data_IF_153202852069
#
_entry.id   IF_153202852069
#
_cell.length_a   1.000
_cell.length_b   1.000
_cell.length_c   1.000
_cell.angle_alpha   90.00
_cell.angle_beta   90.00
_cell.angle_gamma   90.00
#
_symmetry.space_group_name_H-M   'P 1'
#
loop_
_entity.id
_entity.type
_entity.pdbx_description
1 polymer ?
#
# COMPACT_ATOMS: atom_id res chain seq x y z
N UNK A 1 -1.01 32.69 8.22
CA UNK A 1 0.35 32.08 8.52
C UNK A 1 -0.16 30.74 9.45
N UNK A 2 0.07 29.95 9.25
CA UNK A 2 -0.56 28.87 10.21
C UNK A 2 1.25 28.47 10.87
N UNK A 3 1.03 28.48 12.52
CA UNK A 3 1.94 28.77 13.48
C UNK A 3 3.03 27.01 13.40
N UNK A 4 4.16 27.12 13.03
CA UNK A 4 4.48 25.90 12.83
C UNK A 4 4.49 24.68 14.32
N UNK A 5 4.23 25.61 15.24
CA UNK A 5 4.07 24.83 16.82
C UNK A 5 3.05 23.80 16.29
N UNK A 6 2.10 24.15 16.11
CA UNK A 6 0.91 23.49 15.84
C UNK A 6 0.49 22.15 14.74
N UNK A 7 1.52 22.30 13.55
CA UNK A 7 2.15 21.06 13.04
C UNK A 7 2.83 20.59 13.69
N UNK A 8 3.67 20.59 14.45
CA UNK A 8 4.11 19.76 15.14
C UNK A 8 3.60 18.57 16.36
N UNK A 9 2.50 19.52 16.75
CA UNK A 9 2.27 18.62 17.94
C UNK A 9 0.70 17.38 17.00
N UNK A 10 0.39 18.13 16.02
CA UNK A 10 -0.33 17.27 15.27
C UNK A 10 0.51 16.04 14.39
N UNK A 11 1.51 16.01 14.22
CA UNK A 11 2.62 15.29 13.69
C UNK A 11 2.93 14.51 14.53
N UNK A 12 3.21 14.72 16.34
CA UNK A 12 3.87 13.77 17.41
C UNK A 12 2.66 12.68 17.48
N UNK A 13 1.57 13.16 17.41
CA UNK A 13 0.13 12.19 17.65
C UNK A 13 0.03 10.92 16.81
N UNK A 14 0.46 10.88 15.85
CA UNK A 14 0.25 9.73 14.74
C UNK A 14 1.90 8.85 14.74
N UNK A 15 1.75 7.88 15.26
CA UNK A 15 3.00 7.17 14.88
C UNK A 15 3.26 6.36 13.20
N UNK A 16 2.30 7.20 12.99
CA UNK A 16 2.58 6.88 11.46
C UNK A 16 3.44 8.05 10.90
N UNK A 17 3.80 9.31 11.66
CA UNK A 17 4.52 10.10 11.08
C UNK A 17 5.85 10.14 11.31
N UNK A 18 6.61 9.75 12.64
CA UNK A 18 7.61 8.76 12.85
C UNK A 18 8.02 7.86 11.64
N UNK A 19 7.21 6.66 11.52
CA UNK A 19 7.00 5.87 10.22
C UNK A 19 7.65 6.39 9.38
N UNK A 20 6.92 7.34 8.75
CA UNK A 20 7.30 8.18 7.38
C UNK A 20 8.52 9.08 7.39
N UNK A 21 9.06 9.40 8.43
CA UNK A 21 10.67 10.21 8.69
C UNK A 21 11.59 9.29 8.34
N UNK A 22 11.39 7.48 9.44
CA UNK A 22 11.77 6.64 9.26
C UNK A 22 11.86 5.83 8.00
N UNK A 23 11.37 5.88 7.44
CA UNK A 23 11.45 5.33 6.04
C UNK A 23 12.11 6.19 4.82
N UNK A 24 11.66 7.90 5.01
CA UNK A 24 12.35 8.78 4.50
C UNK A 24 14.15 8.81 4.66
N UNK A 25 14.70 8.56 5.87
CA UNK A 25 15.54 8.62 5.86
C UNK A 25 16.79 7.10 6.10
N UNK A 26 15.69 6.07 5.56
CA UNK A 26 16.74 4.84 5.00
C UNK A 26 16.79 5.15 3.61
N UNK A 27 15.41 5.82 2.99
CA UNK A 27 15.95 5.91 1.22
C UNK A 27 16.65 6.76 1.16
N UNK A 28 16.88 8.19 1.99
CA UNK A 28 18.45 8.52 1.74
C UNK A 28 19.65 7.88 1.85
N UNK A 29 19.94 7.01 3.04
CA UNK A 29 21.29 6.38 3.39
C UNK A 29 21.46 5.63 2.16
N UNK A 30 20.34 5.13 1.49
CA UNK A 30 19.94 3.98 0.16
C UNK A 30 20.59 4.36 -0.96
N UNK A 31 21.04 6.02 -0.93
CA UNK A 31 21.35 6.52 -1.76
C UNK A 31 19.96 6.61 -3.08
N UNK A 32 18.60 5.73 -2.64
CA UNK A 32 17.94 5.98 -3.45
C UNK A 32 17.71 7.51 -4.20
N UNK A 33 17.35 8.01 -3.38
CA UNK A 33 17.11 10.09 -3.89
C UNK A 33 18.33 10.38 -5.15
N UNK A 34 19.45 9.94 -4.84
CA UNK A 34 20.35 10.01 -6.16
C UNK A 34 19.73 9.34 -7.40
N UNK A 35 20.00 8.36 -7.14
CA UNK A 35 18.99 7.60 -8.19
C UNK A 35 18.10 8.07 -8.83
N UNK A 36 16.81 8.55 -8.23
CA UNK A 36 15.92 9.46 -8.83
C UNK A 36 15.74 10.18 -9.38
N UNK A 37 17.22 10.61 -8.92
CA UNK A 37 17.51 11.92 -9.59
C UNK A 37 18.53 12.05 -10.87
N UNK A 38 18.94 11.09 -10.89
CA UNK A 38 19.87 9.97 -11.93
C UNK A 38 18.54 9.88 -13.30
N UNK A 39 17.29 9.22 -13.23
CA UNK A 39 16.70 9.05 -13.87
C UNK A 39 16.04 10.09 -14.07
N UNK A 40 15.91 11.07 -13.57
CA UNK A 40 15.04 12.55 -13.94
C UNK A 40 16.27 13.24 -15.29
N UNK A 41 17.50 12.95 -14.49
CA UNK A 41 18.16 13.68 -15.71
C UNK A 41 18.24 12.89 -17.07
N UNK A 42 18.48 11.67 -16.99
CA UNK A 42 18.67 10.76 -18.04
C UNK A 42 17.80 10.21 -18.90
N UNK A 43 16.16 10.49 -18.09
CA UNK A 43 15.30 9.49 -18.57
C UNK A 43 13.81 10.29 -18.66
N UNK A 44 12.95 10.62 -19.38
CA UNK A 44 11.53 10.34 -19.46
C UNK A 44 10.89 9.97 -18.59
N UNK A 45 11.07 9.56 -17.58
CA UNK A 45 10.29 8.45 -16.90
C UNK A 45 9.59 9.00 -15.40
N UNK A 46 8.43 9.02 -15.80
CA UNK A 46 7.33 9.93 -14.98
C UNK A 46 6.86 8.19 -13.51
N UNK A 47 6.61 8.75 -12.69
CA UNK A 47 6.38 7.73 -11.42
C UNK A 47 4.94 6.90 -11.57
N UNK A 48 4.31 7.70 -12.81
CA UNK A 48 3.26 6.67 -13.39
C UNK A 48 3.84 5.22 -13.97
N UNK A 49 4.90 5.71 -14.52
CA UNK A 49 5.34 4.63 -15.69
C UNK A 49 6.02 3.57 -15.03
N UNK A 50 6.54 3.80 -13.45
CA UNK A 50 6.55 2.73 -12.61
C UNK A 50 5.82 1.63 -12.14
N UNK A 51 4.34 2.40 -11.71
CA UNK A 51 3.36 2.02 -11.10
C UNK A 51 3.08 0.96 -11.97
N UNK A 52 2.62 1.37 -13.39
CA UNK A 52 2.18 0.94 -14.65
C UNK A 52 2.85 -0.25 -14.89
N UNK A 53 4.39 -0.14 -14.61
CA UNK A 53 5.23 -1.29 -15.02
C UNK A 53 5.32 -2.33 -13.82
N UNK A 54 5.25 -1.88 -12.16
CA UNK A 54 4.64 -2.55 -11.33
C UNK A 54 3.54 -3.71 -11.31
N UNK A 55 2.51 -2.61 -11.53
CA UNK A 55 1.34 -3.67 -11.84
C UNK A 55 1.60 -5.24 -12.13
N UNK A 56 2.10 -4.70 -13.88
CA UNK A 56 2.61 -5.97 -14.91
C UNK A 56 3.46 -7.08 -13.64
N UNK A 57 3.90 -6.57 -13.43
CA UNK A 57 5.51 -7.63 -12.16
C UNK A 57 4.41 -8.37 -11.42
N UNK A 58 3.59 -7.59 -10.86
CA UNK A 58 2.42 -8.31 -9.88
C UNK A 58 1.73 -8.96 -10.36
N UNK A 59 1.10 -8.97 -11.40
CA UNK A 59 0.33 -9.75 -12.20
C UNK A 59 1.34 -11.52 -13.03
N UNK A 60 2.48 -10.93 -13.96
CA UNK A 60 3.30 -11.93 -13.77
C UNK A 60 3.96 -12.75 -12.80
N UNK A 61 3.64 -12.28 -11.44
CA UNK A 61 3.93 -12.60 -10.10
C UNK A 61 2.63 -14.37 -10.11
N UNK A 62 1.58 -13.96 -10.90
CA UNK A 62 0.90 -15.14 -10.18
C UNK A 62 0.83 -16.22 -11.29
N UNK A 63 2.09 -16.20 -12.42
CA UNK A 63 2.19 -17.31 -13.28
C UNK A 63 2.89 -17.67 -12.92
N UNK A 64 4.10 -17.56 -11.79
CA UNK A 64 5.48 -18.35 -10.94
C UNK A 64 4.66 -18.62 -10.03
N UNK A 65 3.11 -18.37 -9.33
CA UNK A 65 2.75 -18.90 -7.98
C UNK A 65 2.43 -20.74 -8.33
N UNK A 66 2.99 -21.31 -7.29
CA UNK A 66 2.80 -22.43 -7.03
C UNK A 66 3.61 -23.02 -8.06
N UNK A 67 4.36 -22.39 -9.43
CA UNK A 67 5.28 -23.19 -9.94
C UNK A 67 6.60 -22.97 -9.81
N UNK A 68 7.04 -21.95 -9.83
CA UNK A 68 8.56 -21.38 -9.25
C UNK A 68 8.54 -20.57 -8.01
N UNK A 69 8.73 -20.84 -6.68
CA UNK A 69 8.74 -20.63 -5.56
C UNK A 69 9.72 -19.25 -5.69
N UNK A 70 11.08 -19.97 -5.81
CA UNK A 70 12.25 -18.69 -5.85
C UNK A 70 11.98 -17.71 -6.75
N UNK A 71 11.56 -18.10 -8.21
CA UNK A 71 11.35 -16.82 -9.01
C UNK A 71 10.15 -15.85 -8.46
N UNK A 72 8.94 -16.51 -8.05
CA UNK A 72 8.11 -15.59 -7.30
C UNK A 72 8.46 -14.79 -6.22
N UNK A 73 9.74 -15.25 -5.14
CA UNK A 73 9.86 -14.38 -4.12
C UNK A 73 10.84 -13.33 -4.77
N UNK A 74 11.87 -13.68 -5.77
CA UNK A 74 12.41 -12.11 -6.36
C UNK A 74 12.03 -11.72 -7.19
N UNK A 75 10.93 -11.39 -7.67
CA UNK A 75 9.84 -10.97 -8.11
C UNK A 75 8.96 -10.13 -7.81
N UNK A 76 8.67 -10.68 -6.50
CA UNK A 76 7.48 -9.70 -5.08
C UNK A 76 8.79 -8.97 -4.56
N UNK A 77 9.62 -9.12 -4.01
CA UNK A 77 10.87 -8.51 -3.83
C UNK A 77 10.97 -7.44 -4.37
N UNK A 78 10.97 -7.55 -5.91
CA UNK A 78 11.34 -6.42 -6.83
C UNK A 78 10.04 -5.56 -7.14
N UNK A 79 9.08 -6.32 -6.70
CA UNK A 79 7.33 -5.30 -7.29
C UNK A 79 7.40 -4.42 -5.65
N UNK A 80 7.54 -5.26 -4.21
CA UNK A 80 7.51 -4.49 -3.04
C UNK A 80 8.51 -3.44 -3.20
N UNK A 81 10.14 -3.24 -4.12
CA UNK A 81 10.83 -1.83 -3.99
C UNK A 81 10.16 -0.87 -4.34
N UNK A 82 9.74 -1.50 -6.12
CA UNK A 82 9.18 -0.57 -6.78
C UNK A 82 7.96 0.12 -6.34
N UNK A 83 6.76 -0.14 -5.52
CA UNK A 83 6.12 -0.08 -4.92
C UNK A 83 5.78 1.69 -4.08
N UNK A 84 7.34 1.33 -3.26
CA UNK A 84 8.13 2.00 -2.32
C UNK A 84 9.02 2.95 -2.97
N UNK A 85 9.38 2.59 -4.54
CA UNK A 85 10.08 3.23 -5.22
C UNK A 85 9.54 4.66 -6.09
N UNK A 86 8.53 4.40 -6.75
CA UNK A 86 7.12 5.07 -7.16
C UNK A 86 6.58 6.53 -6.10
N UNK A 87 6.34 6.28 -4.90
CA UNK A 87 6.00 6.83 -4.04
C UNK A 87 6.83 7.76 -3.68
N UNK A 88 8.20 7.44 -3.73
CA UNK A 88 9.44 8.08 -2.71
C UNK A 88 9.55 9.05 -4.26
N UNK A 89 9.75 8.90 -5.39
CA UNK A 89 9.98 9.47 -6.67
C UNK A 89 9.08 10.51 -6.47
N UNK A 90 7.45 10.25 -6.44
CA UNK A 90 6.42 11.14 -6.52
C UNK A 90 6.66 12.92 -5.70
N UNK A 91 7.55 11.84 -3.88
CA UNK A 91 7.68 12.95 -2.98
C UNK A 91 8.65 14.02 -3.25
N UNK A 92 9.91 13.18 -4.04
CA UNK A 92 11.27 14.22 -4.26
C UNK A 92 10.97 15.33 -4.98
N UNK A 93 9.84 14.99 -6.45
CA UNK A 93 9.70 15.40 -7.45
C UNK A 93 8.26 16.45 -7.01
N UNK A 94 7.96 16.17 -5.73
CA UNK A 94 6.56 17.12 -5.23
C UNK A 94 5.42 17.21 -6.34
N UNK A 95 5.78 16.04 -7.17
CA UNK A 95 3.81 15.81 -8.06
C UNK A 95 2.88 14.72 -7.64
N UNK A 96 3.15 14.57 -6.12
CA UNK A 96 2.46 13.65 -5.69
C UNK A 96 0.84 14.71 -5.88
N UNK A 97 0.11 13.22 -6.36
CA UNK A 97 -1.51 13.34 -7.04
C UNK A 97 -2.52 12.65 -6.07
N UNK A 98 -3.89 13.06 -6.01
CA UNK A 98 -4.99 11.69 -5.38
C UNK A 98 -5.36 11.33 -6.82
N UNK A 99 -5.08 11.44 -7.57
CA UNK A 99 -5.21 10.84 -8.82
C UNK A 99 -4.28 9.63 -8.96
N UNK A 100 -3.05 9.59 -9.07
CA UNK A 100 -2.14 8.51 -8.58
C UNK A 100 -1.84 7.79 -7.14
N UNK A 101 -2.33 8.34 -6.52
CA UNK A 101 -2.66 7.22 -5.03
C UNK A 101 -3.82 6.49 -5.35
N UNK A 102 -4.63 7.18 -5.91
CA UNK A 102 -6.18 6.08 -6.55
C UNK A 102 -5.78 4.92 -7.01
N UNK A 103 -5.10 5.31 -8.41
CA UNK A 103 -4.78 4.39 -9.27
C UNK A 103 -3.89 3.57 -8.48
N UNK A 104 -2.80 4.00 -8.05
CA UNK A 104 -1.47 3.19 -7.14
C UNK A 104 -2.66 1.95 -6.16
N UNK A 105 -3.23 2.44 -5.02
CA UNK A 105 -4.70 1.89 -4.42
C UNK A 105 -5.24 0.76 -5.54
N UNK A 106 -6.06 1.34 -6.53
CA UNK A 106 -6.76 0.25 -7.04
C UNK A 106 -5.93 -0.59 -8.09
N UNK A 107 -4.53 -0.76 -8.63
CA UNK A 107 -3.76 -1.51 -9.03
C UNK A 107 -3.42 -2.37 -7.90
N UNK A 108 -3.36 -2.39 -6.73
CA UNK A 108 -2.66 -2.98 -5.80
C UNK A 108 -3.39 -3.48 -4.98
N UNK A 109 -5.01 -3.20 -5.28
CA UNK A 109 -6.26 -3.83 -4.93
C UNK A 109 -6.34 -5.03 -6.02
N UNK A 110 -6.18 -4.82 -7.00
CA UNK A 110 -6.25 -6.06 -8.14
C UNK A 110 -5.83 -7.24 -7.80
N UNK A 111 -4.10 -6.75 -7.79
CA UNK A 111 -3.06 -7.41 -7.32
C UNK A 111 -3.41 -8.63 -6.44
N UNK A 112 -3.65 -7.73 -5.46
CA UNK A 112 -4.24 -8.62 -3.78
C UNK A 112 -5.20 -9.82 -4.00
N UNK A 113 -6.40 -8.77 -4.55
CA UNK A 113 -7.58 -9.99 -5.02
C UNK A 113 -7.17 -11.08 -5.91
N UNK A 114 -6.43 -10.77 -6.86
CA UNK A 114 -6.05 -11.64 -7.88
C UNK A 114 -4.97 -13.04 -7.12
N UNK A 115 -4.43 -12.68 -6.31
CA UNK A 115 -3.50 -13.67 -5.34
C UNK A 115 -3.95 -14.47 -4.37
N UNK A 116 -5.39 -13.40 -3.60
CA UNK A 116 -6.33 -14.74 -3.08
C UNK A 116 -7.15 -15.14 -3.74
N UNK A 117 -7.83 -14.91 -4.95
CA UNK A 117 -8.45 -15.92 -6.00
C UNK A 117 -7.72 -17.16 -6.60
N UNK A 118 -6.40 -17.30 -6.89
CA UNK A 118 -5.78 -17.99 -7.29
C UNK A 118 -5.20 -19.15 -6.03
N UNK A 119 -4.99 -18.57 -4.92
CA UNK A 119 -4.97 -19.59 -3.58
C UNK A 119 -5.91 -20.35 -3.23
N UNK A 120 -7.09 -19.42 -3.12
CA UNK A 120 -8.34 -19.90 -2.80
C UNK A 120 -8.50 -21.15 -3.63
N UNK A 121 -8.50 -21.20 -5.22
CA UNK A 121 -8.84 -22.16 -6.49
C UNK A 121 -7.89 -22.85 -6.47
N UNK A 122 -6.64 -23.07 -5.54
CA UNK A 122 -5.55 -23.97 -5.59
C UNK A 122 -5.95 -24.82 -4.19
N UNK A 123 -5.91 -24.10 -3.05
CA UNK A 123 -5.82 -24.85 -1.89
C UNK A 123 -7.17 -25.65 -1.75
N UNK A 124 -8.73 -24.86 -1.96
CA UNK A 124 -10.09 -24.95 -2.29
C UNK A 124 -10.35 -24.98 -0.47
N UNK A 125 -10.01 -24.11 0.22
CA UNK A 125 -10.52 -24.08 1.42
C UNK A 125 -11.31 -23.20 1.36
N UNK A 126 -12.82 -23.13 1.96
CA UNK A 126 -13.67 -22.64 1.77
C UNK A 126 -13.75 -20.82 3.22
N UNK A 127 -12.97 -20.96 3.61
CA UNK A 127 -12.69 -19.76 4.36
C UNK A 127 -11.39 -19.11 3.71
N UNK A 128 -10.99 -19.60 2.75
CA UNK A 128 -10.23 -18.65 1.66
C UNK A 128 -11.33 -17.57 0.95
N UNK A 129 -12.63 -17.75 0.45
CA UNK A 129 -13.40 -17.11 0.07
C UNK A 129 -14.41 -16.43 1.13
N UNK A 130 -14.69 -16.54 1.91
CA UNK A 130 -14.91 -15.60 2.90
C UNK A 130 -13.78 -14.75 2.96
N UNK A 131 -12.65 -14.64 3.00
CA UNK A 131 -11.51 -13.84 3.27
C UNK A 131 -11.44 -12.60 1.96
N UNK A 132 -11.71 -13.45 0.70
CA UNK A 132 -11.69 -12.75 -0.42
C UNK A 132 -13.43 -11.76 -0.44
N UNK A 133 -14.32 -12.70 0.29
CA UNK A 133 -15.36 -11.38 0.18
C UNK A 133 -15.40 -10.36 0.79
N UNK A 134 -14.85 -9.98 1.84
CA UNK A 134 -14.14 -9.22 3.19
C UNK A 134 -13.47 -8.41 2.26
N UNK A 135 -12.49 -8.82 1.72
CA UNK A 135 -11.15 -7.99 1.23
C UNK A 135 -12.15 -7.06 -0.18
N UNK A 136 -12.81 -7.87 -0.96
CA UNK A 136 -13.81 -6.68 -1.66
C UNK A 136 -15.12 -5.95 -1.16
N UNK A 137 -15.31 -6.18 0.12
CA UNK A 137 -16.31 -5.82 0.92
C UNK A 137 -15.77 -4.12 1.24
N UNK A 138 -14.63 -4.64 2.15
CA UNK A 138 -13.94 -3.48 2.80
C UNK A 138 -13.88 -2.14 0.90
N UNK A 139 -13.39 -2.79 0.24
CA UNK A 139 -12.84 -1.71 -0.79
C UNK A 139 -14.22 -1.06 -1.48
N UNK A 140 -15.27 -1.59 -1.29
CA UNK A 140 -16.64 -0.98 -1.92
C UNK A 140 -17.10 0.02 -0.94
N UNK A 141 -16.77 -0.48 0.36
CA UNK A 141 -16.78 0.53 1.66
C UNK A 141 -16.28 1.75 1.32
N UNK A 142 -15.11 1.71 0.92
CA UNK A 142 -14.26 2.63 1.15
C UNK A 142 -14.35 3.36 -0.47
N UNK A 143 -14.97 3.00 -1.59
CA UNK A 143 -14.90 4.01 -2.28
C UNK A 143 -17.21 4.73 -2.32
N UNK A 144 -17.46 3.88 -1.22
CA UNK A 144 -18.64 4.73 -1.28
C UNK A 144 -18.49 5.83 -0.12
N UNK A 145 -17.25 5.60 0.67
CA UNK A 145 -16.61 6.95 1.55
C UNK A 145 -15.75 7.48 0.83
N UNK A 146 -15.65 7.65 -0.79
CA UNK A 146 -14.93 8.64 -1.12
C UNK A 146 -13.32 8.51 -0.58
N UNK A 147 -12.86 7.73 -0.12
CA UNK A 147 -11.63 7.19 0.71
C UNK A 147 -10.91 6.21 -0.02
N UNK A 148 -11.06 5.56 -1.26
CA UNK A 148 -10.33 4.71 -1.51
C UNK A 148 -8.72 5.10 -2.21
N UNK A 149 -8.27 6.60 -2.14
CA UNK A 149 -7.19 7.19 -2.03
C UNK A 149 -6.57 6.34 -0.97
N UNK A 150 -6.99 6.21 0.34
CA UNK A 150 -6.31 5.56 1.59
C UNK A 150 -5.21 5.00 1.31
N UNK A 151 -4.46 4.37 1.60
CA UNK A 151 -3.28 3.13 1.84
C UNK A 151 -3.38 2.18 3.05
N UNK A 152 -4.06 0.88 3.19
CA UNK A 152 -3.89 0.24 4.61
C UNK A 152 -3.09 -1.19 4.02
N UNK A 153 -2.62 -1.54 5.43
CA UNK A 153 -1.41 -2.83 5.17
C UNK A 153 -2.06 -4.19 5.00
N UNK A 154 -3.18 -3.83 3.89
CA UNK A 154 -4.07 -5.17 3.28
C UNK A 154 -3.26 -6.10 2.45
N UNK A 155 -1.66 -5.90 2.32
CA UNK A 155 -0.71 -6.68 1.30
C UNK A 155 0.18 -7.32 2.11
N UNK A 156 0.50 -7.09 3.32
CA UNK A 156 1.59 -7.15 3.79
C UNK A 156 1.67 -9.05 3.99
N UNK A 157 0.83 -9.86 3.80
CA UNK A 157 0.55 -11.12 3.27
C UNK A 157 1.54 -11.81 2.11
N UNK A 158 1.45 -10.88 1.19
CA UNK A 158 2.42 -11.65 -0.03
C UNK A 158 4.03 -11.46 0.89
N UNK A 159 4.65 -11.07 1.54
CA UNK A 159 5.73 -11.24 2.06
C UNK A 159 6.14 -12.64 3.00
N UNK A 160 4.84 -13.10 2.83
CA UNK A 160 4.91 -14.89 3.35
C UNK A 160 5.14 -15.74 2.55
N UNK A 161 4.52 -15.17 0.60
CA UNK A 161 5.08 -15.91 -0.19
C UNK A 161 6.53 -15.97 -0.73
N UNK A 162 6.79 -14.89 -0.37
CA UNK A 162 8.71 -15.08 -0.50
C UNK A 162 9.72 -16.05 0.10
N UNK A 163 8.68 -16.52 1.28
CA UNK A 163 8.92 -17.55 2.09
C UNK A 163 8.73 -19.22 1.95
N UNK A 164 7.68 -18.46 1.09
CA UNK A 164 7.00 -20.24 0.67
C UNK A 164 5.64 -20.60 1.70
N UNK A 165 5.31 -19.21 2.87
CA UNK A 165 4.57 -19.70 3.57
C UNK A 165 3.05 -19.10 3.43
N UNK A 166 2.29 -19.42 2.06
CA UNK A 166 1.10 -18.96 1.47
C UNK A 166 0.50 -18.93 2.57
N UNK A 167 -0.12 -20.36 3.04
CA UNK A 167 -1.30 -20.41 3.99
C UNK A 167 -0.86 -19.19 5.04
N UNK A 168 0.00 -18.72 5.86
CA UNK A 168 0.16 -18.34 6.93
C UNK A 168 0.26 -16.57 6.45
N UNK A 169 0.33 -16.49 5.48
CA UNK A 169 0.12 -15.39 4.70
C UNK A 169 -1.17 -15.28 4.99
N UNK A 170 -2.05 -16.24 3.97
CA UNK A 170 -3.62 -15.78 4.52
C UNK A 170 -4.29 -15.56 5.28
N UNK A 171 -3.87 -16.42 6.61
CA UNK A 171 -4.36 -16.54 8.06
C UNK A 171 -4.14 -15.07 8.79
N UNK A 172 -2.79 -14.40 8.63
CA UNK A 172 -2.35 -13.01 8.67
C UNK A 172 -3.36 -11.91 8.02
N UNK A 173 -3.62 -12.15 6.69
CA UNK A 173 -4.50 -11.62 6.30
C UNK A 173 -5.43 -11.14 6.88
N UNK A 174 -6.48 -12.13 7.00
CA UNK A 174 -7.44 -12.98 7.53
C UNK A 174 -7.92 -12.31 8.99
N UNK A 175 -6.78 -11.57 9.76
CA UNK A 175 -6.31 -10.66 11.05
C UNK A 175 -6.30 -9.48 10.74
N UNK A 176 -4.99 -9.13 9.75
CA UNK A 176 -4.85 -7.84 9.88
C UNK A 176 -5.95 -7.12 8.56
N UNK A 177 -7.03 -7.78 7.98
CA UNK A 177 -7.41 -6.79 7.32
C UNK A 177 -8.82 -6.17 7.84
N UNK A 178 -9.46 -7.01 8.94
CA UNK A 178 -10.62 -5.62 10.04
C UNK A 178 -9.89 -5.12 10.88
N UNK A 179 -8.78 -5.43 11.34
CA UNK A 179 -7.97 -4.35 12.15
C UNK A 179 -7.59 -3.12 11.26
N UNK A 180 -6.89 -3.30 10.16
CA UNK A 180 -6.47 -2.06 9.47
C UNK A 180 -7.84 -1.31 8.98
N UNK A 181 -9.13 -2.15 8.37
CA UNK A 181 -10.16 -1.31 8.64
C UNK A 181 -11.09 -0.79 9.63
N UNK A 182 -10.69 -1.18 11.00
CA UNK A 182 -11.12 -0.70 12.17
C UNK A 182 -10.59 0.43 12.31
N UNK A 183 -9.02 0.71 12.23
CA UNK A 183 -8.04 1.51 12.48
C UNK A 183 -8.17 2.67 11.58
N UNK A 184 -9.02 2.27 10.05
CA UNK A 184 -9.25 3.61 9.24
C UNK A 184 -10.45 3.97 9.88
N UNK A 185 -11.21 3.51 10.60
CA UNK A 185 -12.97 4.51 11.04
C UNK A 185 -12.46 4.67 12.25
N UNK A 186 -11.46 4.16 12.95
CA UNK A 186 -11.03 5.42 14.38
C UNK A 186 -10.67 6.39 14.00
N UNK A 187 -9.73 6.46 13.14
CA UNK A 187 -9.04 8.02 12.33
C UNK A 187 -9.59 8.75 11.60
N UNK A 188 -10.90 8.50 11.36
CA UNK A 188 -11.55 8.81 10.44
C UNK A 188 -12.90 9.69 11.24
N UNK A 189 -13.22 9.08 12.36
CA UNK A 189 -13.83 9.72 13.68
C UNK A 189 -13.32 10.27 14.30
N UNK A 190 -11.67 10.29 14.40
CA UNK A 190 -10.67 11.28 15.05
C UNK A 190 -10.95 12.81 14.13
N UNK A 191 -10.89 12.67 12.87
CA UNK A 191 -10.31 13.75 12.56
C UNK A 191 -11.68 14.49 11.88
N UNK A 192 -13.17 13.98 12.10
CA UNK A 192 -14.64 14.69 11.92
C UNK A 192 -14.70 15.10 13.24
N UNK A 193 -14.11 14.63 14.53
CA UNK A 193 -14.17 15.49 15.81
C UNK A 193 -13.37 16.94 15.58
N UNK A 194 -12.34 16.84 15.10
CA UNK A 194 -11.72 18.06 15.40
C UNK A 194 -12.02 19.03 14.34
N UNK A 195 -12.64 18.94 13.19
CA UNK A 195 -13.42 19.90 12.44
C UNK A 195 -15.02 19.95 13.02
N UNK A 196 -15.37 19.84 13.53
CA UNK A 196 -16.92 20.05 14.56
C UNK A 196 -16.33 20.69 16.07
N UNK A 197 -15.47 21.12 16.25
CA UNK A 197 -14.88 21.98 17.59
C UNK A 197 -14.93 23.73 17.29
N UNK A 198 -15.26 23.18 16.10
CA UNK A 198 -14.37 24.90 15.46
C UNK A 198 -15.99 26.44 15.45
N UNK A 199 -17.13 25.51 15.54
CA UNK A 199 -18.04 26.51 15.00
C UNK A 199 -19.03 26.46 16.17
N UNK A 200 -18.88 26.86 17.24
CA UNK A 200 -19.65 27.48 18.49
C UNK A 200 -19.00 28.67 18.54
N UNK A 201 -19.41 29.43 18.85
CA UNK A 201 -19.62 30.96 19.20
C UNK A 201 -18.55 32.06 19.56
#
# INVERSE_FOLDING_TARGET
>A
MVNNRKLGEIFSLNGLGELYEVKGEVFKRLKVAKFCLFLEKNTFIRPDHITVFNFFLGVFGLVLLFKNPLALSILLIVHFLLDNLDGYYARVRKIQSRYGRYIDHVADFIIGVLYLIVSAAHYGEAWMWILLMLFCGEMFILLGLGSAEDKFPSRVFLIFYIFGWYRLGLVVQAIVQPLSFVQYLAVKRMKGRHFGSGRVN
#
